data_IF_330118603600
#
_entry.id   IF_330118603600
#
_cell.length_a   1.000
_cell.length_b   1.000
_cell.length_c   1.000
_cell.angle_alpha   90.00
_cell.angle_beta   90.00
_cell.angle_gamma   90.00
#
_symmetry.space_group_name_H-M   'P 1'
#
loop_
_entity.id
_entity.type
_entity.pdbx_description
1 polymer ?
#
# COMPACT_ATOMS: atom_id res chain seq x y z
N UNK A 1 -56.04 5.51 -67.14
CA UNK A 1 -55.47 4.33 -65.83
C UNK A 1 -54.00 4.43 -65.76
N UNK A 2 -53.68 4.68 -64.58
CA UNK A 2 -52.42 4.93 -63.92
C UNK A 2 -52.22 4.39 -62.56
N UNK A 3 -51.58 3.48 -62.30
CA UNK A 3 -51.75 2.82 -60.89
C UNK A 3 -49.81 3.92 -60.61
N UNK A 4 -50.21 4.21 -59.28
CA UNK A 4 -49.16 4.85 -58.63
C UNK A 4 -48.86 3.86 -57.64
N UNK A 5 -47.41 3.07 -57.92
CA UNK A 5 -46.91 2.40 -57.11
C UNK A 5 -46.33 3.00 -55.73
N UNK A 6 -46.58 2.99 -54.67
CA UNK A 6 -45.57 4.02 -53.97
C UNK A 6 -44.51 2.93 -53.21
N UNK A 7 -43.50 3.09 -53.31
CA UNK A 7 -42.19 2.32 -52.54
C UNK A 7 -42.07 3.11 -50.57
N UNK A 8 -42.16 2.11 -50.06
CA UNK A 8 -42.45 2.30 -48.62
C UNK A 8 -40.42 1.86 -48.47
N UNK A 9 -39.90 3.39 -48.02
CA UNK A 9 -38.25 2.60 -47.73
C UNK A 9 -38.90 2.36 -46.16
N UNK A 10 -38.35 1.71 -45.89
CA UNK A 10 -38.19 1.39 -44.17
C UNK A 10 -36.59 1.58 -43.99
N UNK A 11 -36.36 2.18 -42.98
CA UNK A 11 -35.21 3.16 -42.50
C UNK A 11 -35.31 1.88 -41.22
N UNK A 12 -34.18 0.80 -41.45
CA UNK A 12 -33.76 0.80 -39.77
C UNK A 12 -32.88 1.08 -39.15
N UNK A 13 -33.01 1.44 -38.41
CA UNK A 13 -31.98 2.43 -37.83
C UNK A 13 -31.35 1.26 -36.14
N UNK A 14 -29.59 1.34 -36.59
CA UNK A 14 -29.39 0.15 -35.62
C UNK A 14 -29.07 1.25 -34.82
N UNK A 15 -29.61 1.01 -33.32
CA UNK A 15 -29.60 1.62 -32.49
C UNK A 15 -28.37 0.99 -31.56
N UNK A 16 -26.96 1.43 -31.54
CA UNK A 16 -25.76 0.65 -31.28
C UNK A 16 -25.79 1.09 -29.70
N UNK A 17 -26.05 0.29 -28.74
CA UNK A 17 -26.05 0.26 -27.35
C UNK A 17 -24.70 -0.26 -26.95
N UNK A 18 -23.95 1.28 -26.40
CA UNK A 18 -22.44 1.44 -26.34
C UNK A 18 -22.57 0.93 -24.65
N UNK A 19 -22.67 -0.53 -24.45
CA UNK A 19 -22.43 -1.27 -22.63
C UNK A 19 -20.88 -0.22 -22.36
N UNK A 20 -21.34 0.67 -21.55
CA UNK A 20 -20.55 1.39 -20.39
C UNK A 20 -20.25 0.12 -19.27
N UNK A 21 -19.26 -0.42 -19.53
CA UNK A 21 -18.43 -1.23 -18.30
C UNK A 21 -18.35 -0.23 -17.35
N UNK A 22 -18.98 -0.38 -16.68
CA UNK A 22 -18.54 0.61 -15.12
C UNK A 22 -18.03 -0.85 -14.49
N UNK A 23 -16.39 -0.35 -14.73
CA UNK A 23 -15.65 -1.38 -13.55
C UNK A 23 -16.28 -0.85 -12.15
N UNK A 24 -16.73 -1.92 -11.39
CA UNK A 24 -17.59 -1.85 -10.02
C UNK A 24 -16.19 -2.02 -9.28
N UNK A 25 -15.61 -0.91 -8.88
CA UNK A 25 -14.41 -0.76 -7.86
C UNK A 25 -14.78 -2.17 -6.46
N UNK A 26 -13.99 -2.63 -7.02
CA UNK A 26 -14.17 -3.83 -5.33
C UNK A 26 -14.35 -2.89 -4.28
N UNK A 27 -14.91 -3.57 -3.00
CA UNK A 27 -15.34 -3.08 -2.04
C UNK A 27 -14.14 -2.28 -1.41
N UNK A 28 -13.43 -1.58 -0.53
CA UNK A 28 -12.67 -1.04 -0.30
C UNK A 28 -11.68 -2.39 0.90
N UNK A 29 -12.96 -2.82 1.50
CA UNK A 29 -12.73 -3.87 2.24
C UNK A 29 -12.61 -5.35 1.84
N UNK A 30 -12.25 -5.80 0.53
CA UNK A 30 -11.62 -6.98 -0.04
C UNK A 30 -10.50 -6.54 -0.41
N UNK A 31 -9.46 -5.45 -0.54
CA UNK A 31 -8.68 -4.84 -1.25
C UNK A 31 -7.34 -5.88 -0.16
N UNK A 32 -6.21 -6.46 -0.57
CA UNK A 32 -5.35 -6.75 -0.16
C UNK A 32 -3.81 -5.80 0.06
N UNK A 33 -3.21 -5.91 1.74
CA UNK A 33 -2.29 -5.13 1.24
C UNK A 33 -1.14 -6.44 1.80
N UNK A 34 -0.17 -6.04 1.77
CA UNK A 34 0.91 -6.61 2.08
C UNK A 34 2.20 -5.71 2.04
N UNK A 35 3.15 -5.76 3.11
CA UNK A 35 4.76 -5.09 3.44
C UNK A 35 5.43 -5.87 3.57
N UNK A 36 6.78 -6.40 2.64
CA UNK A 36 7.56 -6.90 2.44
C UNK A 36 8.70 -6.39 2.81
N UNK A 37 9.55 -7.12 3.64
CA UNK A 37 10.71 -6.46 4.13
C UNK A 37 11.94 -6.84 3.56
N UNK A 38 13.32 -6.47 2.38
CA UNK A 38 14.24 -7.00 1.74
C UNK A 38 15.39 -6.47 2.50
N UNK A 39 16.49 -7.01 2.99
CA UNK A 39 17.42 -6.85 3.69
C UNK A 39 19.10 -7.53 2.46
N UNK A 40 19.35 -7.20 1.92
CA UNK A 40 21.02 -7.40 1.03
C UNK A 40 22.23 -6.16 1.71
N UNK A 41 23.18 -7.19 1.17
CA UNK A 41 24.77 -6.50 1.78
C UNK A 41 24.36 -4.94 1.08
N UNK A 42 25.17 -4.11 1.90
CA UNK A 42 25.53 -2.82 1.18
C UNK A 42 25.98 -3.10 -0.53
N UNK A 43 26.89 -3.83 -0.92
CA UNK A 43 27.68 -3.61 -2.45
C UNK A 43 26.43 -4.52 -3.16
N UNK A 44 25.66 -5.28 -2.65
CA UNK A 44 24.30 -5.38 -3.63
C UNK A 44 23.35 -5.08 -3.85
N UNK A 45 23.17 -3.52 -3.38
CA UNK A 45 22.11 -2.39 -3.23
C UNK A 45 21.77 -2.34 -4.84
N UNK A 46 22.77 -2.15 -5.71
CA UNK A 46 22.25 -1.58 -6.79
C UNK A 46 21.20 -3.10 -7.90
N UNK A 47 21.73 -4.03 -7.36
CA UNK A 47 21.49 -5.59 -7.87
C UNK A 47 20.15 -5.03 -7.95
N UNK A 48 19.72 -4.87 -6.42
CA UNK A 48 18.52 -5.80 -5.47
C UNK A 48 17.91 -4.57 -6.34
N UNK A 49 17.71 -2.91 -6.55
CA UNK A 49 17.06 -1.72 -6.97
C UNK A 49 16.44 -2.13 -8.23
N UNK A 50 17.32 -2.61 -8.93
CA UNK A 50 17.47 -3.87 -10.34
C UNK A 50 16.70 -4.55 -10.37
N UNK A 51 16.18 -5.27 -9.57
CA UNK A 51 15.71 -6.43 -8.97
C UNK A 51 13.85 -6.34 -8.74
N UNK A 52 13.79 -5.22 -7.76
CA UNK A 52 12.76 -4.83 -7.41
C UNK A 52 12.22 -3.83 -7.91
N UNK A 53 12.87 -3.17 -9.22
CA UNK A 53 12.16 -2.54 -10.27
C UNK A 53 11.45 -3.19 -11.80
N UNK A 54 12.33 -4.78 -11.67
CA UNK A 54 11.55 -5.98 -12.76
C UNK A 54 10.37 -6.41 -12.19
N UNK A 55 10.62 -6.50 -10.92
CA UNK A 55 9.29 -6.93 -10.08
C UNK A 55 8.25 -5.91 -10.02
N UNK A 56 8.73 -4.82 -9.88
CA UNK A 56 7.10 -4.09 -9.32
C UNK A 56 6.58 -4.13 -11.25
N UNK A 57 7.48 -3.66 -12.24
CA UNK A 57 6.37 -3.19 -13.62
C UNK A 57 6.37 -4.75 -14.31
N UNK A 58 6.79 -6.01 -14.05
CA UNK A 58 6.24 -6.95 -13.98
C UNK A 58 4.93 -7.26 -12.92
N UNK A 59 4.48 -7.21 -12.09
CA UNK A 59 3.43 -7.34 -10.96
C UNK A 59 2.61 -5.73 -11.60
N UNK A 60 2.56 -4.87 -12.10
CA UNK A 60 1.99 -4.03 -13.00
C UNK A 60 1.35 -4.61 -13.91
N UNK A 61 1.08 -5.62 -14.61
CA UNK A 61 0.47 -6.18 -15.57
C UNK A 61 -0.26 -6.95 -15.31
N UNK A 62 -0.31 -7.25 -14.04
CA UNK A 62 -0.91 -8.51 -12.96
C UNK A 62 -2.34 -8.02 -12.71
N UNK A 63 -3.44 -8.64 -13.67
CA UNK A 63 -4.92 -8.87 -13.04
C UNK A 63 -5.26 -8.52 -11.55
N UNK A 64 -5.75 -7.31 -11.20
CA UNK A 64 -5.99 -6.89 -9.63
C UNK A 64 -5.17 -6.33 -8.99
N UNK A 65 -3.91 -5.91 -9.86
CA UNK A 65 -2.75 -5.10 -9.33
C UNK A 65 -3.35 -3.55 -9.14
N UNK A 66 -3.23 -3.32 -7.92
CA UNK A 66 -3.71 -1.59 -7.75
C UNK A 66 -2.63 -0.65 -7.23
N UNK A 67 -1.44 -1.18 -6.78
CA UNK A 67 -0.26 0.02 -6.43
C UNK A 67 0.74 -1.24 -5.58
N UNK A 68 1.85 -0.33 -5.63
CA UNK A 68 2.82 -1.00 -5.17
C UNK A 68 4.18 0.03 -4.86
N UNK A 69 4.62 0.36 -3.98
CA UNK A 69 5.71 1.62 -3.43
C UNK A 69 7.16 0.83 -2.90
N UNK A 70 8.08 0.92 -3.34
CA UNK A 70 9.39 0.88 -3.56
C UNK A 70 9.88 1.66 -3.14
N UNK A 71 10.75 1.11 -1.89
CA UNK A 71 11.43 1.60 -0.29
C UNK A 71 12.64 1.79 0.40
N UNK A 72 13.40 2.51 0.09
CA UNK A 72 14.90 2.59 0.86
C UNK A 72 14.89 2.71 2.32
N UNK A 73 15.18 2.77 2.85
CA UNK A 73 15.72 2.93 4.58
C UNK A 73 16.55 3.71 4.28
N UNK A 74 16.06 5.22 5.18
CA UNK A 74 17.22 6.31 5.46
C UNK A 74 17.97 5.69 6.45
N UNK A 75 18.83 6.18 5.86
CA UNK A 75 20.20 5.69 6.97
C UNK A 75 20.73 4.32 6.71
N UNK A 76 20.34 3.02 6.13
CA UNK A 76 20.16 2.28 6.12
C UNK A 76 20.38 1.73 4.76
N UNK A 77 21.69 1.60 3.81
CA UNK A 77 21.47 1.43 2.35
C UNK A 77 21.59 -0.57 2.61
N UNK A 78 20.84 -1.10 1.46
CA UNK A 78 20.58 -2.45 1.24
C UNK A 78 19.35 -2.52 1.99
N UNK A 79 18.63 -1.89 3.13
CA UNK A 79 17.44 -2.39 3.71
C UNK A 79 16.18 -1.30 2.99
N UNK A 80 15.11 -1.90 2.15
CA UNK A 80 13.84 -1.99 1.60
C UNK A 80 12.72 -2.61 2.44
N UNK A 81 11.54 -1.83 1.89
CA UNK A 81 10.83 -2.22 2.24
C UNK A 81 9.74 -2.34 0.63
N UNK A 82 8.90 -2.86 0.50
CA UNK A 82 7.77 -3.17 -0.69
C UNK A 82 6.49 -3.12 0.06
N UNK A 83 5.58 -2.04 -0.36
CA UNK A 83 4.27 -1.65 0.02
C UNK A 83 2.82 -2.31 -1.52
N UNK A 84 2.64 -2.98 -1.51
CA UNK A 84 1.71 -3.51 -2.53
C UNK A 84 0.32 -3.50 -2.10
N UNK A 85 -0.53 -3.05 -2.92
CA UNK A 85 -2.02 -3.43 -2.65
C UNK A 85 -2.51 -4.17 -3.85
N UNK A 86 -3.63 -5.34 -3.28
CA UNK A 86 -4.18 -5.72 -4.55
C UNK A 86 -5.49 -5.76 -4.26
N UNK A 87 -6.38 -5.72 -5.75
CA UNK A 87 -7.91 -5.75 -5.61
C UNK A 87 -8.35 -7.07 -4.72
N UNK A 88 -8.29 -7.90 -4.43
CA UNK A 88 -8.24 -8.92 -3.43
C UNK A 88 -7.71 -9.86 -3.40
N UNK A 89 -8.16 -11.02 -2.49
CA UNK A 89 -6.96 -12.20 -2.24
C UNK A 89 -6.21 -12.67 -2.95
N UNK A 90 -7.90 -13.71 -3.73
CA UNK A 90 -7.48 -14.27 -5.30
C UNK A 90 -5.96 -13.46 -6.59
N UNK A 91 -6.18 -11.98 -6.05
CA UNK A 91 -5.47 -11.61 -6.92
C UNK A 91 -4.31 -11.55 -6.65
N UNK A 92 -3.80 -11.29 -5.22
CA UNK A 92 -2.91 -11.36 -4.34
C UNK A 92 -1.78 -12.85 -4.25
N UNK A 93 -3.21 -14.20 -4.13
CA UNK A 93 -2.74 -15.33 -4.34
C UNK A 93 -2.34 -15.55 -6.00
N UNK A 94 -2.44 -15.21 -6.78
CA UNK A 94 -2.29 -15.29 -8.19
C UNK A 94 -0.31 -14.80 -8.19
N UNK A 95 -0.70 -13.63 -7.75
CA UNK A 95 0.92 -12.79 -7.89
C UNK A 95 1.82 -13.79 -7.28
N UNK A 96 1.28 -13.96 -6.11
CA UNK A 96 2.25 -15.47 -5.00
C UNK A 96 2.65 -16.45 -5.50
N UNK A 97 1.93 -16.78 -6.82
CA UNK A 97 2.55 -18.02 -7.91
C UNK A 97 3.17 -17.43 -9.16
N UNK A 98 3.02 -16.22 -9.58
CA UNK A 98 3.78 -15.69 -10.94
C UNK A 98 5.14 -15.59 -10.52
N UNK A 99 5.79 -16.20 -12.42
CA UNK A 99 7.28 -16.22 -12.53
C UNK A 99 8.02 -14.77 -12.11
N UNK A 100 7.58 -14.04 -11.62
CA UNK A 100 8.29 -12.36 -11.62
C UNK A 100 7.78 -12.98 -9.78
N UNK A 101 7.48 -13.40 -9.29
CA UNK A 101 7.80 -13.46 -7.99
C UNK A 101 9.17 -14.47 -7.78
N UNK A 102 8.80 -15.06 -7.89
CA UNK A 102 10.01 -16.29 -8.57
C UNK A 102 11.11 -15.72 -8.86
N UNK A 103 11.41 -14.94 -10.02
CA UNK A 103 12.26 -14.71 -10.66
C UNK A 103 13.33 -13.60 -9.35
N UNK A 104 12.36 -12.75 -8.57
CA UNK A 104 12.53 -11.82 -7.65
C UNK A 104 13.34 -12.52 -6.42
N UNK A 105 12.78 -13.56 -6.18
CA UNK A 105 13.07 -14.31 -4.87
C UNK A 105 14.56 -15.20 -5.28
N UNK A 106 14.80 -15.48 -6.65
CA UNK A 106 15.70 -16.45 -7.20
C UNK A 106 17.41 -15.11 -6.84
N UNK A 107 16.41 -13.91 -7.23
CA UNK A 107 17.61 -12.69 -7.42
C UNK A 107 18.28 -12.41 -5.98
N UNK A 108 17.02 -12.64 -5.71
CA UNK A 108 17.39 -11.96 -3.77
C UNK A 108 18.19 -13.15 -3.28
N UNK A 109 17.97 -14.24 -3.35
CA UNK A 109 18.56 -15.05 -2.04
C UNK A 109 20.24 -15.52 -2.29
N UNK A 110 21.12 -15.32 -3.54
CA UNK A 110 22.22 -15.30 -3.17
C UNK A 110 22.98 -13.88 -2.09
N UNK A 111 22.44 -12.73 -2.38
CA UNK A 111 22.85 -11.38 -1.96
C UNK A 111 22.19 -11.02 -0.55
N UNK A 112 20.89 -11.90 -0.09
CA UNK A 112 20.14 -11.65 1.21
C UNK A 112 20.72 -11.55 2.42
N UNK A 113 20.85 -10.72 3.36
CA UNK A 113 21.32 -10.71 4.44
C UNK A 113 19.69 -11.30 6.18
N UNK A 114 18.98 -11.35 5.85
CA UNK A 114 17.56 -11.64 6.31
C UNK A 114 17.22 -12.49 5.62
N UNK A 115 15.73 -13.39 6.23
CA UNK A 115 14.60 -13.87 5.17
C UNK A 115 14.06 -12.70 4.68
N UNK A 116 13.19 -12.96 3.26
CA UNK A 116 12.39 -12.64 2.75
C UNK A 116 11.01 -12.64 4.14
N UNK A 117 10.98 -11.40 4.50
CA UNK A 117 9.32 -10.98 5.29
C UNK A 117 8.67 -10.63 4.34
N UNK A 118 7.03 -11.48 4.61
CA UNK A 118 6.49 -10.66 4.20
C UNK A 118 5.14 -10.95 4.25
N UNK A 119 4.00 -9.71 5.14
CA UNK A 119 3.15 -9.29 5.89
C UNK A 119 1.97 -9.12 5.16
N UNK A 120 0.82 -10.05 5.05
CA UNK A 120 -0.24 -9.45 4.57
C UNK A 120 -0.83 -8.82 6.04
N UNK A 121 -2.31 -7.90 5.25
CA UNK A 121 -2.87 -6.91 5.53
C UNK A 121 -3.70 -7.15 5.18
N UNK A 122 -5.31 -5.94 6.40
CA UNK A 122 -6.52 -5.74 5.45
C UNK A 122 -6.17 -4.42 6.05
N UNK A 123 -7.02 -3.34 5.42
CA UNK A 123 -6.97 -2.14 5.47
C UNK A 123 -7.89 -2.01 6.71
N UNK A 124 -7.60 -0.89 7.90
CA UNK A 124 -8.25 -0.69 9.32
C UNK A 124 -8.98 0.44 8.39
N UNK A 125 -8.23 1.54 8.31
CA UNK A 125 -8.78 3.11 7.74
C UNK A 125 -7.50 3.46 6.58
N UNK A 126 -8.19 4.13 5.63
CA UNK A 126 -7.57 4.69 3.96
C UNK A 126 -7.66 6.05 4.01
N UNK A 127 -6.73 7.13 3.74
CA UNK A 127 -7.26 8.15 3.26
C UNK A 127 -8.21 7.63 1.74
N UNK A 128 -9.45 8.44 1.78
CA UNK A 128 -9.84 8.68 0.21
C UNK A 128 -9.03 8.77 -1.13
N UNK A 129 -8.07 9.50 -0.80
CA UNK A 129 -7.29 9.54 -1.99
C UNK A 129 -5.69 10.20 -1.77
N UNK A 130 -4.95 8.59 -2.00
CA UNK A 130 -3.11 9.37 -1.96
C UNK A 130 -2.81 10.20 -2.97
N UNK A 131 -2.05 11.31 -2.83
CA UNK A 131 -1.58 11.64 -3.22
C UNK A 131 -0.44 11.29 -3.85
N UNK A 132 0.35 11.02 -5.18
CA UNK A 132 1.65 10.79 -5.35
C UNK A 132 2.66 11.35 -4.47
N UNK A 133 3.84 11.03 -4.04
CA UNK A 133 4.98 11.93 -3.33
C UNK A 133 5.50 12.34 -4.23
N UNK A 134 6.25 13.38 -4.28
CA UNK A 134 7.63 14.21 -4.74
C UNK A 134 8.52 13.52 -4.72
N UNK A 135 10.06 14.19 -5.41
CA UNK A 135 11.46 13.79 -4.54
C UNK A 135 11.71 13.85 -3.53
N UNK A 136 10.75 14.94 -2.54
CA UNK A 136 11.26 15.29 -1.02
C UNK A 136 10.33 14.38 -0.58
N UNK A 137 9.47 13.70 -0.90
CA UNK A 137 8.52 12.99 -0.22
C UNK A 137 9.19 11.83 1.07
N UNK A 138 8.55 11.71 1.74
CA UNK A 138 9.29 11.07 2.82
C UNK A 138 8.07 9.95 3.36
N UNK A 139 7.79 8.79 3.65
CA UNK A 139 7.24 7.40 3.56
C UNK A 139 7.87 7.13 4.88
N UNK A 140 7.12 6.55 5.87
CA UNK A 140 6.58 6.21 7.02
C UNK A 140 5.94 4.78 7.13
N UNK A 141 6.72 3.70 7.90
CA UNK A 141 6.42 2.09 7.83
C UNK A 141 6.66 2.37 9.19
N UNK A 142 5.71 2.15 10.10
CA UNK A 142 5.55 2.07 11.67
C UNK A 142 4.59 0.73 12.00
N UNK A 143 5.55 -0.20 12.35
CA UNK A 143 4.83 -1.14 13.30
C UNK A 143 4.26 -1.07 14.78
N UNK A 144 3.07 -1.50 15.04
CA UNK A 144 2.38 -1.00 16.31
C UNK A 144 1.90 -2.33 16.70
N UNK A 145 3.11 -2.73 17.94
CA UNK A 145 2.24 -4.34 18.52
C UNK A 145 1.38 -4.62 19.43
N UNK A 146 0.26 -4.89 19.92
CA UNK A 146 -0.35 -4.20 21.31
C UNK A 146 -0.78 -5.06 21.99
N UNK A 147 -0.60 -5.07 23.61
CA UNK A 147 -0.75 -6.62 24.11
C UNK A 147 -2.47 -7.07 23.67
N UNK A 148 -2.73 -7.75 23.46
CA UNK A 148 -4.52 -8.46 23.37
C UNK A 148 -5.22 -8.16 24.41
N UNK A 149 -6.41 -8.24 24.49
CA UNK A 149 -7.37 -8.08 25.45
C UNK A 149 -8.56 -7.58 25.35
N UNK A 150 -9.84 -7.32 25.63
CA UNK A 150 -10.65 -6.92 25.48
C UNK A 150 -11.13 -5.29 26.50
N UNK A 151 -9.84 -4.85 26.86
CA UNK A 151 -9.46 -3.64 27.21
C UNK A 151 -8.35 -2.60 26.33
N UNK A 152 -8.08 -3.06 25.70
CA UNK A 152 -6.97 -2.59 24.44
C UNK A 152 -8.25 -2.20 23.16
N UNK A 153 -8.81 -1.00 23.14
CA UNK A 153 -9.06 -0.15 22.10
C UNK A 153 -7.92 0.18 20.85
N UNK A 154 -7.06 -0.51 20.13
CA UNK A 154 -5.72 0.04 19.74
C UNK A 154 -6.43 0.18 18.29
N UNK A 155 -7.43 -0.81 17.58
CA UNK A 155 -8.25 0.52 16.12
C UNK A 155 -8.88 1.58 16.47
N UNK A 156 -9.18 1.58 17.32
CA UNK A 156 -10.05 3.28 18.10
C UNK A 156 -8.54 4.20 18.12
N UNK A 157 -8.24 3.70 18.64
CA UNK A 157 -6.75 4.82 18.92
C UNK A 157 -5.97 5.09 17.76
N UNK A 158 -5.93 4.05 17.19
CA UNK A 158 -5.05 4.10 15.12
C UNK A 158 -5.66 5.28 14.60
N UNK A 159 -7.57 4.46 14.36
CA UNK A 159 -8.26 5.04 13.85
C UNK A 159 -8.54 6.88 13.97
N UNK A 160 -8.43 7.39 15.01
CA UNK A 160 -8.44 8.68 15.54
C UNK A 160 -6.77 9.14 15.24
N UNK A 161 -5.66 8.80 15.48
CA UNK A 161 -4.62 9.37 15.02
C UNK A 161 -4.68 9.66 13.06
N UNK A 162 -4.69 8.07 12.56
CA UNK A 162 -4.83 8.40 10.77
C UNK A 162 -6.04 9.61 10.62
N UNK A 163 -7.07 10.34 11.79
CA UNK A 163 -7.80 10.89 11.34
C UNK A 163 -7.52 12.39 11.38
N UNK A 164 -6.59 12.30 12.54
CA UNK A 164 -6.02 13.55 12.66
C UNK A 164 -4.81 13.87 11.97
N UNK A 165 -4.09 12.92 11.81
CA UNK A 165 -2.77 13.23 10.34
C UNK A 165 -3.41 13.36 9.20
N UNK A 166 -4.20 13.23 9.00
CA UNK A 166 -4.90 13.84 7.59
C UNK A 166 -5.48 15.28 7.26
N UNK A 167 -5.45 15.66 8.37
CA UNK A 167 -5.53 17.15 8.68
C UNK A 167 -4.65 17.88 8.81
N UNK A 168 -3.20 17.36 8.90
CA UNK A 168 -2.00 17.77 8.45
C UNK A 168 -1.77 18.14 7.41
N UNK A 169 -1.13 19.80 7.78
CA UNK A 169 0.06 20.58 6.46
C UNK A 169 0.86 19.33 6.07
N UNK A 170 0.63 19.06 4.62
CA UNK A 170 2.18 17.83 4.09
C UNK A 170 1.74 16.40 4.27
N UNK A 171 0.82 16.25 5.08
CA UNK A 171 0.13 14.74 5.16
C UNK A 171 -0.38 14.27 3.59
N UNK A 172 0.33 13.33 2.67
CA UNK A 172 -0.34 13.15 1.29
C UNK A 172 -0.99 11.69 1.83
N UNK A 173 -0.10 10.89 2.69
CA UNK A 173 -0.99 9.47 2.91
C UNK A 173 -1.15 9.05 4.42
N UNK A 174 -1.86 8.86 5.11
CA UNK A 174 -1.73 7.68 6.61
C UNK A 174 -2.91 7.18 6.39
N UNK A 175 -2.27 5.65 6.17
CA UNK A 175 -3.16 4.41 5.90
C UNK A 175 -2.81 3.51 7.24
N UNK A 176 -3.64 2.72 7.99
CA UNK A 176 -3.46 2.15 8.86
C UNK A 176 -4.31 0.43 8.66
N UNK A 177 -3.28 -0.75 8.75
CA UNK A 177 -3.25 -1.70 8.33
C UNK A 177 -3.39 -2.33 9.85
N UNK A 178 -4.18 -3.52 9.71
CA UNK A 178 -4.32 -4.75 10.51
C UNK A 178 -4.06 -5.97 10.10
N UNK A 179 -3.03 -6.69 10.68
CA UNK A 179 -2.35 -7.93 10.41
C UNK A 179 -3.55 -8.77 10.19
N UNK A 180 -3.54 -9.51 9.12
CA UNK A 180 -4.74 -10.96 9.00
C UNK A 180 -4.60 -12.00 9.93
N UNK A 181 -3.27 -12.45 10.44
CA UNK A 181 -2.91 -13.06 11.03
C UNK A 181 -2.78 -13.04 12.66
N UNK A 182 -2.42 -11.45 12.76
CA UNK A 182 -2.31 -11.60 14.63
C UNK A 182 -2.92 -10.04 14.45
N UNK A 183 -4.08 -9.87 14.91
CA UNK A 183 -5.14 -9.11 14.87
C UNK A 183 -4.81 -7.86 15.87
N UNK A 184 -3.65 -8.02 16.75
CA UNK A 184 -3.25 -7.17 18.06
C UNK A 184 -1.66 -6.28 17.14
N UNK A 185 -1.94 -7.00 15.98
CA UNK A 185 -0.60 -6.18 14.84
C UNK A 185 -1.00 -5.40 13.86
N UNK A 186 -0.47 -3.92 14.06
CA UNK A 186 -0.68 -3.50 13.18
C UNK A 186 0.42 -2.73 12.35
N UNK A 187 0.10 -2.13 10.84
CA UNK A 187 1.19 -0.69 10.46
C UNK A 187 0.83 0.25 10.01
N UNK A 188 1.11 1.49 10.25
CA UNK A 188 0.89 2.42 9.93
C UNK A 188 1.62 2.95 8.69
N UNK A 189 0.96 3.06 7.14
CA UNK A 189 2.12 3.67 5.80
C UNK A 189 1.42 5.22 5.68
N UNK A 190 2.35 5.95 6.16
CA UNK A 190 2.12 6.76 5.75
C UNK A 190 3.25 7.65 4.86
N UNK A 191 2.76 8.67 3.80
CA UNK A 191 3.94 9.78 3.14
C UNK A 191 3.16 11.09 3.29
N UNK A 192 4.49 11.68 3.45
CA UNK A 192 4.94 12.90 4.15
C UNK A 192 5.48 13.93 2.74
N UNK A 193 4.57 15.31 2.38
CA UNK A 193 5.29 16.11 1.57
C UNK A 193 7.21 16.49 1.70
N UNK A 194 7.62 16.01 2.69
CA UNK A 194 8.99 16.27 3.12
C UNK A 194 9.29 16.10 4.70
N UNK A 195 10.58 16.36 5.05
CA UNK A 195 11.00 15.44 6.75
C UNK A 195 10.27 17.02 7.37
N UNK A 196 10.20 18.29 7.18
CA UNK A 196 9.81 19.22 7.64
C UNK A 196 8.33 18.88 8.03
N UNK A 197 7.21 18.33 7.16
CA UNK A 197 6.02 18.19 7.59
C UNK A 197 6.01 16.76 8.53
N UNK A 198 6.75 15.68 7.99
CA UNK A 198 6.88 14.48 9.47
C UNK A 198 7.49 14.93 10.37
N UNK A 199 8.40 16.15 10.61
CA UNK A 199 8.87 16.47 11.93
C UNK A 199 7.60 16.94 12.70
N UNK A 200 7.14 18.28 11.75
CA UNK A 200 5.96 18.52 12.40
C UNK A 200 4.61 17.87 13.41
N UNK A 201 4.33 16.55 12.35
CA UNK A 201 3.66 15.51 12.99
C UNK A 201 4.06 14.60 14.24
N UNK A 202 5.53 14.50 13.86
CA UNK A 202 5.99 13.94 15.46
C UNK A 202 5.67 14.71 16.69
N UNK A 203 6.46 16.30 16.38
CA UNK A 203 5.92 17.28 17.38
C UNK A 203 4.37 17.39 17.46
N UNK A 204 3.21 17.05 17.20
CA UNK A 204 2.14 17.37 17.28
C UNK A 204 1.09 16.28 18.27
N UNK A 205 0.51 17.59 19.24
CA UNK A 205 0.12 17.44 20.48
C UNK A 205 -0.73 15.92 20.16
N UNK A 206 -1.33 16.02 19.05
CA UNK A 206 -2.20 14.70 18.92
C UNK A 206 -1.23 13.63 18.57
N UNK A 207 -0.10 13.41 17.87
CA UNK A 207 1.12 12.18 17.80
C UNK A 207 1.85 11.92 19.44
N UNK A 208 1.81 13.05 20.16
CA UNK A 208 2.30 12.45 22.10
C UNK A 208 1.23 11.72 22.19
N UNK A 209 -0.06 12.35 22.94
CA UNK A 209 -1.08 11.80 23.22
C UNK A 209 -1.17 10.23 22.62
N UNK A 210 -0.87 9.91 21.01
CA UNK A 210 -1.23 8.92 20.88
C UNK A 210 -0.34 7.83 21.13
N UNK A 211 0.84 8.39 21.57
CA UNK A 211 2.47 7.78 21.99
C UNK A 211 1.89 7.25 23.60
N UNK A 212 1.46 8.43 24.04
CA UNK A 212 1.12 8.42 25.57
C UNK A 212 0.37 6.93 25.86
N UNK A 213 -1.14 7.21 25.24
CA UNK A 213 -2.14 6.17 25.28
C UNK A 213 -1.25 4.83 25.08
N UNK A 214 -0.43 4.81 24.03
CA UNK A 214 -0.22 3.81 23.51
C UNK A 214 0.53 2.58 24.16
N UNK A 215 1.91 3.59 25.13
CA UNK A 215 2.80 2.77 25.84
C UNK A 215 2.13 2.07 26.61
N UNK A 216 1.38 1.53 27.72
CA UNK A 216 0.78 0.81 28.49
C UNK A 216 0.61 -0.27 27.80
N UNK A 217 0.10 0.06 26.62
CA UNK A 217 -0.58 -1.40 25.54
C UNK A 217 -0.04 -2.13 24.75
N UNK A 218 1.17 -1.43 24.76
CA UNK A 218 2.50 -2.05 23.61
C UNK A 218 3.04 -3.42 23.67
N UNK A 219 2.65 -4.13 22.90
CA UNK A 219 3.52 -5.39 23.20
C UNK A 219 4.85 -5.64 22.54
N UNK A 220 5.57 -4.29 22.15
CA UNK A 220 6.59 -4.15 21.41
C UNK A 220 6.93 -2.83 21.63
N UNK A 221 8.21 -2.26 21.56
CA UNK A 221 8.25 -0.71 21.03
C UNK A 221 7.91 -0.78 20.38
N UNK A 222 7.63 0.73 19.47
CA UNK A 222 7.64 1.35 18.32
C UNK A 222 8.63 1.21 17.39
N UNK A 223 8.39 0.33 16.30
CA UNK A 223 9.21 0.26 14.84
C UNK A 223 8.47 1.18 14.09
N UNK A 224 9.24 2.64 14.51
CA UNK A 224 8.75 3.69 13.32
C UNK A 224 10.40 3.67 12.12
N UNK A 225 9.88 3.43 10.97
CA UNK A 225 11.44 3.64 9.81
C UNK A 225 10.62 4.46 9.13
N UNK A 226 12.21 5.00 8.46
CA UNK A 226 11.65 6.07 7.80
C UNK A 226 12.25 5.88 6.12
N UNK A 227 11.64 6.21 5.06
CA UNK A 227 12.07 5.38 3.91
C UNK A 227 11.90 6.27 2.36
N UNK A 228 12.88 6.47 1.59
CA UNK A 228 12.58 7.37 0.29
C UNK A 228 12.52 6.39 -0.75
N UNK A 229 11.34 6.68 -1.60
CA UNK A 229 11.00 6.19 -2.81
C UNK A 229 12.18 5.78 -3.87
N UNK A 230 12.31 4.24 -4.23
CA UNK A 230 12.77 4.10 -4.78
C UNK A 230 12.40 4.35 -6.77
N UNK A 231 13.42 5.11 -7.30
CA UNK A 231 12.51 5.45 -8.45
C UNK A 231 13.38 4.32 -9.51
#
# INVERSE_FOLDING_TARGET
MYRWLRLLLSTVVLSTCLAVQIDAQAPADAAVYAVSYVEVMPAAKAAMVGALKQYRDASRKEDGYVRSDLLEQVGRPGHFAVVETWKDQRAFDAHGMAGAVKQFRDALQPIRLSGYDQRPYKILTAASASAAGNDQAVHVVAHVDTVGGPQVDAPGLLNRLAEASRKEQGCLRFDVLQNTTRLNHFTVVAIWQNQKALDAHDAAPQTKQYRDVLQPMSGSPLDERVYKAVE
#
